data_IF_522473742243
#
_entry.id   IF_522473742243
#
_cell.length_a   1.000
_cell.length_b   1.000
_cell.length_c   1.000
_cell.angle_alpha   90.00
_cell.angle_beta   90.00
_cell.angle_gamma   90.00
#
_symmetry.space_group_name_H-M   'P 1'
#
loop_
_entity.id
_entity.type
_entity.pdbx_description
1 polymer ?
#
# COMPACT_ATOMS: atom_id res chain seq x y z
N UNK A 1 15.45 13.23 -14.71
CA UNK A 1 14.30 11.59 -14.59
C UNK A 1 15.31 10.70 -14.02
N UNK A 2 16.61 10.25 -13.87
CA UNK A 2 17.17 8.64 -13.94
C UNK A 2 17.40 8.38 -12.06
N UNK A 3 17.40 9.07 -11.46
CA UNK A 3 17.20 9.03 -10.18
C UNK A 3 15.29 8.37 -10.08
N UNK A 4 14.49 9.17 -10.80
CA UNK A 4 13.04 8.80 -10.68
C UNK A 4 12.63 7.77 -11.26
N UNK A 5 13.59 7.22 -12.33
CA UNK A 5 13.34 5.85 -12.96
C UNK A 5 13.96 4.60 -12.21
N UNK A 6 14.90 4.66 -11.38
CA UNK A 6 15.74 4.03 -10.79
C UNK A 6 14.55 3.63 -9.32
N UNK A 7 14.13 4.58 -8.74
CA UNK A 7 12.86 4.17 -7.65
C UNK A 7 11.40 3.70 -8.07
N UNK A 8 11.36 3.90 -9.46
CA UNK A 8 10.20 3.40 -9.87
C UNK A 8 10.31 1.51 -10.06
N UNK A 9 11.71 1.03 -10.80
CA UNK A 9 12.11 -0.05 -10.91
C UNK A 9 12.37 -0.70 -9.80
N UNK A 10 12.66 -0.17 -8.70
CA UNK A 10 12.69 -0.57 -7.01
C UNK A 10 11.53 -0.92 -6.78
N UNK A 11 10.54 0.39 -7.11
CA UNK A 11 8.93 0.18 -6.53
C UNK A 11 8.48 -1.36 -6.75
N UNK A 12 8.54 -1.69 -8.10
CA UNK A 12 8.27 -3.07 -8.91
C UNK A 12 9.07 -4.16 -8.29
N UNK A 13 10.25 -4.12 -7.87
CA UNK A 13 10.60 -5.22 -7.29
C UNK A 13 10.08 -5.50 -5.82
N UNK A 14 9.84 -4.41 -5.08
CA UNK A 14 9.00 -4.41 -3.90
C UNK A 14 7.84 -4.80 -3.63
N UNK A 15 7.22 -4.56 -4.86
CA UNK A 15 5.44 -4.87 -4.98
C UNK A 15 5.18 -6.33 -4.32
N UNK A 16 5.59 -7.79 -4.60
CA UNK A 16 5.23 -9.09 -4.29
C UNK A 16 5.63 -9.25 -3.15
N UNK A 17 6.40 -8.74 -1.97
CA UNK A 17 6.93 -8.89 -0.54
C UNK A 17 6.04 -8.07 0.13
N UNK A 18 5.86 -6.78 -0.84
CA UNK A 18 5.25 -5.55 0.49
C UNK A 18 3.22 -6.62 0.21
N UNK A 19 3.25 -6.89 -0.80
CA UNK A 19 1.69 -7.52 -1.07
C UNK A 19 1.66 -8.84 -0.35
N UNK A 20 2.06 -9.90 -0.04
CA UNK A 20 2.03 -10.59 0.57
C UNK A 20 2.51 -10.63 1.77
N UNK A 21 3.21 -9.65 2.03
CA UNK A 21 3.21 -9.44 4.24
C UNK A 21 1.55 -8.77 4.06
N UNK A 22 0.89 -7.53 3.17
CA UNK A 22 -0.30 -7.12 3.61
C UNK A 22 -1.15 -8.19 3.58
N UNK A 23 -1.36 -9.42 2.66
CA UNK A 23 -2.32 -10.42 2.77
C UNK A 23 -2.51 -11.05 4.37
N UNK A 24 -0.94 -11.86 4.53
CA UNK A 24 -0.52 -12.02 5.46
C UNK A 24 -1.12 -11.09 7.06
N UNK A 25 -1.27 -10.00 7.25
CA UNK A 25 -1.54 -9.48 7.70
C UNK A 25 -3.11 -9.59 7.99
N UNK A 26 -4.20 -9.63 7.18
CA UNK A 26 -5.09 -9.64 7.12
C UNK A 26 -5.46 -11.30 7.60
N UNK A 27 -4.74 -12.01 7.09
CA UNK A 27 -5.19 -13.50 7.61
C UNK A 27 -4.74 -13.75 9.13
N UNK A 28 -3.82 -12.51 10.01
CA UNK A 28 -3.78 -12.83 10.93
C UNK A 28 -4.80 -11.70 11.78
N UNK A 29 -5.47 -10.69 11.27
CA UNK A 29 -5.97 -9.87 11.52
C UNK A 29 -7.85 -10.76 11.54
N UNK A 30 -8.05 -11.74 10.77
CA UNK A 30 -9.05 -12.41 10.50
C UNK A 30 -9.27 -13.45 12.54
N UNK A 31 -8.53 -13.51 12.67
CA UNK A 31 -8.06 -13.97 14.16
C UNK A 31 -8.38 -13.40 15.33
N UNK A 32 -8.68 -12.06 15.21
CA UNK A 32 -8.26 -10.78 16.43
C UNK A 32 -9.78 -10.63 16.52
N UNK A 33 -10.38 -10.51 15.48
CA UNK A 33 -11.80 -10.89 15.55
C UNK A 33 -12.65 -11.84 16.64
N UNK A 34 -13.93 -11.21 17.10
CA UNK A 34 -14.57 -11.89 18.15
C UNK A 34 -15.38 -13.28 17.15
N UNK A 35 -15.34 -14.21 17.82
CA UNK A 35 -15.94 -15.87 16.98
C UNK A 35 -16.95 -15.56 16.00
N UNK A 36 -17.68 -14.61 16.77
CA UNK A 36 -19.55 -15.03 15.88
C UNK A 36 -19.12 -13.86 14.53
N UNK A 37 -17.94 -13.12 14.56
CA UNK A 37 -17.21 -12.36 12.80
C UNK A 37 -16.40 -12.92 12.55
N UNK A 38 -16.11 -13.78 12.63
CA UNK A 38 -14.74 -14.81 11.84
C UNK A 38 -15.38 -15.82 11.14
N UNK A 39 -17.07 -16.41 12.19
CA UNK A 39 -18.05 -17.22 11.61
C UNK A 39 -18.77 -16.76 10.38
N UNK A 40 -19.10 -15.67 10.31
CA UNK A 40 -20.13 -14.60 9.22
C UNK A 40 -18.65 -14.43 7.81
N UNK A 41 -17.37 -13.95 8.25
CA UNK A 41 -16.46 -13.92 7.24
C UNK A 41 -16.33 -15.20 6.54
N UNK A 42 -16.28 -16.46 7.20
CA UNK A 42 -15.92 -17.56 6.59
C UNK A 42 -17.61 -18.71 6.28
N UNK A 43 -18.37 -17.95 6.48
CA UNK A 43 -19.75 -18.38 5.54
C UNK A 43 -19.42 -17.44 4.06
N UNK A 44 -19.21 -15.68 4.19
CA UNK A 44 -18.66 -15.27 3.23
C UNK A 44 -17.19 -15.70 2.25
N UNK A 45 -16.88 -17.03 2.83
CA UNK A 45 -15.38 -17.02 1.70
C UNK A 45 -14.23 -16.47 2.11
N UNK A 46 -14.72 -15.55 2.77
CA UNK A 46 -13.56 -14.54 2.89
C UNK A 46 -11.73 -15.28 2.88
N UNK A 47 -11.59 -16.63 3.80
CA UNK A 47 -10.36 -17.53 3.71
C UNK A 47 -10.23 -17.72 2.23
N UNK A 48 -11.19 -18.53 1.18
CA UNK A 48 -10.82 -18.59 -0.32
C UNK A 48 -10.40 -17.31 -1.26
N UNK A 49 -11.04 -16.40 -0.61
CA UNK A 49 -10.78 -15.18 -1.46
C UNK A 49 -9.18 -14.21 -0.98
N UNK A 50 -8.82 -14.81 0.57
CA UNK A 50 -7.54 -14.50 0.70
C UNK A 50 -6.34 -15.35 -0.39
N UNK A 51 -6.88 -16.36 -0.30
CA UNK A 51 -5.87 -17.39 -1.49
C UNK A 51 -5.49 -16.76 -2.64
N UNK A 52 -6.99 -16.75 -3.25
CA UNK A 52 -6.95 -16.07 -4.89
C UNK A 52 -6.29 -14.54 -4.71
N UNK A 53 -6.41 -13.50 -3.61
CA UNK A 53 -5.50 -12.57 -3.88
C UNK A 53 -3.82 -12.82 -3.88
N UNK A 54 -3.53 -14.50 -2.94
CA UNK A 54 -2.02 -14.92 -3.46
C UNK A 54 -1.83 -14.85 -4.83
N UNK A 55 -2.44 -15.81 -5.18
CA UNK A 55 -2.38 -15.96 -6.76
C UNK A 55 -2.37 -14.61 -7.83
N UNK A 56 -3.47 -13.74 -7.64
CA UNK A 56 -3.21 -12.39 -7.98
C UNK A 56 -2.14 -11.88 -8.17
N UNK A 57 -1.83 -11.64 -6.82
CA UNK A 57 -0.41 -11.16 -6.45
C UNK A 57 0.63 -11.83 -6.95
N UNK A 58 1.14 -12.88 -7.22
CA UNK A 58 1.90 -13.74 -8.04
C UNK A 58 1.62 -13.34 -9.29
N UNK A 59 0.59 -13.51 -10.07
CA UNK A 59 0.54 -13.24 -11.26
C UNK A 59 1.00 -11.34 -11.92
N UNK A 60 0.23 -10.64 -10.77
CA UNK A 60 1.04 -9.32 -11.35
C UNK A 60 2.28 -9.34 -11.23
N UNK A 61 3.29 -9.65 -10.10
CA UNK A 61 4.43 -9.85 -9.79
C UNK A 61 5.13 -10.21 -11.26
N UNK A 62 4.55 -11.16 -11.75
CA UNK A 62 5.20 -12.11 -13.35
C UNK A 62 5.05 -10.68 -14.10
N UNK A 63 4.00 -10.11 -14.37
CA UNK A 63 3.74 -8.96 -14.86
C UNK A 63 4.66 -8.31 -15.12
N UNK A 64 4.89 -7.34 -13.73
CA UNK A 64 5.65 -6.45 -13.46
C UNK A 64 7.30 -6.40 -13.39
N UNK A 65 7.73 -8.19 -13.67
CA UNK A 65 8.64 -8.95 -14.25
C UNK A 65 9.06 -8.27 -15.03
N UNK A 66 8.27 -8.74 -15.90
CA UNK A 66 8.56 -8.51 -17.23
C UNK A 66 8.52 -7.03 -18.28
N UNK A 67 7.56 -6.11 -17.32
CA UNK A 67 8.04 -4.57 -17.38
C UNK A 67 9.57 -4.16 -17.10
N UNK A 68 10.24 -4.89 -15.93
CA UNK A 68 11.52 -4.51 -15.63
C UNK A 68 12.65 -4.81 -16.25
N UNK A 69 12.23 -6.07 -16.88
CA UNK A 69 13.15 -6.98 -17.86
C UNK A 69 13.53 -6.19 -19.44
N UNK A 70 12.41 -4.92 -19.76
CA UNK A 70 12.54 -4.72 -20.97
C UNK A 70 12.65 -3.22 -20.66
N UNK A 71 13.62 -2.94 -19.63
CA UNK A 71 13.77 -0.91 -19.75
C UNK A 71 13.66 0.12 -20.58
N UNK A 72 13.95 -0.64 -22.07
CA UNK A 72 13.54 0.06 -23.05
C UNK A 72 12.51 0.70 -23.45
N UNK A 73 11.21 -0.44 -22.99
CA UNK A 73 9.74 0.79 -23.08
C UNK A 73 9.95 2.02 -22.33
N UNK A 74 10.57 2.53 -21.57
CA UNK A 74 10.86 3.58 -20.77
C UNK A 74 11.60 4.18 -21.46
N UNK A 75 12.11 4.04 -22.29
CA UNK A 75 12.73 5.34 -23.49
C UNK A 75 14.07 5.24 -23.71
N UNK A 76 14.38 4.71 -24.84
CA UNK A 76 15.62 5.19 -25.32
C UNK A 76 15.31 6.66 -25.96
N UNK A 77 15.98 7.55 -25.79
CA UNK A 77 16.28 8.98 -26.25
C UNK A 77 14.97 9.63 -26.38
N UNK A 78 14.79 10.75 -25.49
CA UNK A 78 14.40 11.97 -25.13
C UNK A 78 15.04 12.98 -25.13
N UNK A 79 16.23 12.83 -26.00
CA UNK A 79 17.31 14.07 -26.76
C UNK A 79 16.39 14.66 -27.62
N UNK A 80 15.89 15.75 -27.87
CA UNK A 80 15.68 16.72 -28.90
C UNK A 80 14.31 16.41 -29.68
N UNK A 81 13.35 17.48 -28.72
CA UNK A 81 12.09 18.16 -29.86
C UNK A 81 11.31 19.58 -28.52
N UNK A 82 11.63 20.28 -28.58
CA UNK A 82 10.93 21.00 -27.80
C UNK A 82 9.49 21.55 -27.85
N UNK A 83 8.84 20.46 -26.90
CA UNK A 83 7.24 20.42 -26.87
C UNK A 83 6.56 20.68 -25.71
N UNK A 84 6.83 22.46 -25.65
CA UNK A 84 6.25 23.58 -24.51
C UNK A 84 5.06 22.34 -24.29
N UNK A 85 5.66 22.05 -22.65
CA UNK A 85 4.88 21.85 -21.68
C UNK A 85 3.57 22.87 -20.52
N UNK A 86 2.79 23.49 -21.01
CA UNK A 86 1.66 24.33 -20.35
C UNK A 86 2.02 23.48 -18.63
N UNK A 87 2.67 24.95 -17.77
CA UNK A 87 2.33 24.89 -16.10
C UNK A 87 1.30 24.01 -16.08
N UNK A 88 0.97 23.20 -15.63
CA UNK A 88 0.14 22.99 -14.68
C UNK A 88 0.71 22.54 -13.28
N UNK A 89 0.38 23.52 -12.94
CA UNK A 89 1.11 24.57 -11.15
C UNK A 89 0.22 23.00 -10.33
N UNK A 90 1.40 22.52 -9.47
CA UNK A 90 1.04 21.54 -8.30
C UNK A 90 0.57 22.44 -7.18
N UNK A 91 -0.92 21.46 -7.43
CA UNK A 91 -2.08 21.48 -6.18
C UNK A 91 -0.81 20.98 -5.08
N UNK A 92 -0.12 21.93 -4.22
CA UNK A 92 0.58 21.18 -2.99
C UNK A 92 -0.56 20.35 -2.22
N UNK A 93 -0.94 19.48 -1.75
CA UNK A 93 -1.70 18.61 -0.50
C UNK A 93 -0.64 18.76 0.39
N UNK A 94 -0.59 20.03 1.21
CA UNK A 94 0.22 19.55 2.38
C UNK A 94 0.00 18.93 3.40
N UNK A 95 -0.09 17.79 4.11
CA UNK A 95 -0.28 16.92 4.65
C UNK A 95 0.51 17.72 6.01
N UNK A 96 -0.34 18.56 7.10
CA UNK A 96 0.87 19.05 8.41
C UNK A 96 0.04 17.53 9.46
N UNK A 97 1.09 17.36 9.64
CA UNK A 97 0.99 16.61 11.03
C UNK A 97 1.40 17.40 11.84
N UNK A 98 0.15 18.17 12.85
CA UNK A 98 0.28 19.08 13.78
C UNK A 98 0.87 18.35 15.28
N UNK A 99 2.25 17.89 15.42
CA UNK A 99 2.66 18.02 16.83
C UNK A 99 2.60 19.19 17.62
N UNK A 100 1.43 19.03 18.16
CA UNK A 100 0.91 19.38 19.37
C UNK A 100 1.23 18.58 20.28
N UNK A 101 2.25 19.70 22.05
CA UNK A 101 2.80 19.14 23.38
C UNK A 101 1.62 18.59 24.19
N UNK A 102 2.10 17.80 24.44
CA UNK A 102 1.82 16.93 25.86
C UNK A 102 0.97 17.73 26.56
N UNK A 103 -0.40 17.59 26.78
CA UNK A 103 -1.60 17.31 27.28
C UNK A 103 -1.78 16.28 28.58
N UNK A 104 -1.55 16.54 30.04
CA UNK A 104 -1.65 15.65 30.93
C UNK A 104 -2.83 15.18 31.14
N UNK A 105 -3.36 13.59 30.88
CA UNK A 105 -4.34 13.28 31.10
C UNK A 105 -4.31 12.96 32.41
N UNK A 106 -4.91 14.09 32.72
CA UNK A 106 -5.34 13.43 34.62
C UNK A 106 -6.65 12.47 34.46
N UNK A 107 -6.37 11.48 35.39
CA UNK A 107 -6.84 10.02 35.75
C UNK A 107 -8.51 10.91 35.95
N UNK A 108 -9.22 10.35 35.43
CA UNK A 108 -10.45 10.72 36.44
C UNK A 108 -10.95 9.51 36.57
N UNK A 109 -10.93 9.02 38.00
CA UNK A 109 -11.63 7.95 38.80
C UNK A 109 -12.72 7.89 38.83
N UNK A 110 -13.39 6.98 38.28
CA UNK A 110 -14.67 6.53 38.23
C UNK A 110 -15.22 5.09 39.38
N UNK A 111 -15.36 5.75 40.38
CA UNK A 111 -16.04 4.74 41.48
C UNK A 111 -17.45 5.44 41.64
N UNK A 112 -18.59 4.57 41.13
CA UNK A 112 -20.11 4.52 41.44
C UNK A 112 -20.27 3.37 41.71
N UNK A 113 -21.12 3.39 42.97
CA UNK A 113 -21.95 2.95 43.80
C UNK A 113 -21.63 1.94 45.01
N UNK A 114 -21.83 2.12 45.87
CA UNK A 114 -23.40 1.47 46.82
C UNK A 114 -23.73 2.14 47.81
#
# INVERSE_FOLDING_TARGET
>A
ERRHFSNVIATFHKYTQYSLTANNRRRRDLFTLPKADQDLLASLGYKEKLNLVDDAILANAAFLNQIVANPEIFGHDVDDEDGALESLEPVGHSHSHDTGPSGSIRTVNIHSRT
#
